data_IF_688718027171
#
_entry.id   IF_688718027171
#
_cell.length_a   1.000
_cell.length_b   1.000
_cell.length_c   1.000
_cell.angle_alpha   90.00
_cell.angle_beta   90.00
_cell.angle_gamma   90.00
#
_symmetry.space_group_name_H-M   'P 1'
#
loop_
_entity.id
_entity.type
_entity.pdbx_description
1 polymer ?
#
# COMPACT_ATOMS: atom_id res chain seq x y z
N UNK A 1 5.53 -3.27 -7.34
CA UNK A 1 3.93 -2.74 -7.66
C UNK A 1 3.32 -1.72 -6.65
N UNK A 2 3.73 -1.91 -4.85
CA UNK A 2 3.32 -0.54 -4.37
C UNK A 2 4.44 0.57 -4.22
N UNK A 3 5.25 0.99 -5.44
CA UNK A 3 6.11 1.67 -5.28
C UNK A 3 5.35 3.34 -5.43
N UNK A 4 4.98 3.22 -6.42
CA UNK A 4 4.48 4.64 -7.24
C UNK A 4 3.17 5.16 -5.97
N UNK A 5 2.20 3.99 -5.89
CA UNK A 5 1.20 4.24 -4.70
C UNK A 5 1.92 4.78 -3.10
N UNK A 6 2.48 4.02 -2.94
CA UNK A 6 3.20 4.47 -1.99
C UNK A 6 3.77 5.80 -1.46
N UNK A 7 4.55 5.98 -2.75
CA UNK A 7 5.19 7.64 -3.25
C UNK A 7 4.07 8.82 -3.27
N UNK A 8 3.01 8.73 -3.70
CA UNK A 8 2.13 9.40 -4.11
C UNK A 8 1.38 9.71 -2.37
N UNK A 9 1.02 8.39 -1.83
CA UNK A 9 0.55 8.53 -0.12
C UNK A 9 1.15 8.84 0.42
N UNK A 10 2.34 9.15 0.59
CA UNK A 10 3.71 9.56 1.48
C UNK A 10 3.66 11.07 1.14
N UNK A 11 3.55 11.66 -0.17
CA UNK A 11 3.49 12.93 -0.84
C UNK A 11 2.15 13.73 0.12
N UNK A 12 1.16 13.08 0.16
CA UNK A 12 -0.02 13.23 0.53
C UNK A 12 0.19 13.93 1.94
N UNK A 13 0.74 13.12 2.64
CA UNK A 13 1.19 13.28 4.40
C UNK A 13 2.04 14.46 4.66
N UNK A 14 3.09 14.50 3.26
CA UNK A 14 4.11 15.33 3.84
C UNK A 14 3.86 16.54 3.37
N UNK A 15 2.62 17.11 2.26
CA UNK A 15 2.22 17.73 2.19
C UNK A 15 1.14 18.40 3.23
N UNK A 16 0.43 17.64 3.49
CA UNK A 16 -0.61 18.17 4.43
C UNK A 16 0.34 18.18 6.11
N UNK A 17 1.14 17.91 6.30
CA UNK A 17 1.93 18.21 7.57
C UNK A 17 2.66 19.64 6.92
N UNK A 18 3.21 19.91 6.20
CA UNK A 18 3.59 21.56 5.29
C UNK A 18 2.54 22.11 5.59
N UNK A 19 1.12 21.84 5.30
CA UNK A 19 0.13 22.36 4.79
C UNK A 19 -0.40 23.47 6.25
N UNK A 20 -0.25 22.63 7.06
CA UNK A 20 -0.90 22.29 8.73
C UNK A 20 -0.17 23.75 9.83
N UNK A 21 1.03 23.36 9.01
CA UNK A 21 2.20 24.74 9.67
C UNK A 21 1.67 25.91 9.15
N UNK A 22 2.01 26.39 7.81
CA UNK A 22 1.54 27.62 6.42
C UNK A 22 -0.15 28.12 7.13
N UNK A 23 -0.98 27.20 7.50
CA UNK A 23 -2.01 27.70 7.73
C UNK A 23 -2.49 27.96 9.20
N UNK A 24 -1.85 27.50 10.12
CA UNK A 24 -1.62 27.89 11.72
C UNK A 24 -1.97 29.55 11.77
N UNK A 25 -1.40 30.32 11.10
CA UNK A 25 -1.21 32.01 11.05
C UNK A 25 -2.92 32.69 10.70
N UNK A 26 -3.64 31.87 9.90
CA UNK A 26 -4.62 32.10 9.63
C UNK A 26 -6.29 31.47 10.43
N UNK A 27 -5.56 30.92 11.42
CA UNK A 27 -6.40 29.93 12.63
C UNK A 27 -7.29 29.05 11.92
N UNK A 28 -6.45 28.04 10.82
CA UNK A 28 -7.10 27.30 9.79
C UNK A 28 -6.66 26.05 10.50
N UNK A 29 -7.35 24.81 10.71
CA UNK A 29 -7.14 23.87 10.69
C UNK A 29 -7.17 22.81 10.22
N UNK A 30 -5.58 22.15 9.78
CA UNK A 30 -5.48 21.02 8.57
C UNK A 30 -5.88 19.24 9.25
N UNK A 31 -5.82 18.65 8.73
CA UNK A 31 -6.48 17.49 9.24
C UNK A 31 -6.34 15.92 8.18
N UNK A 32 -5.98 15.43 8.66
CA UNK A 32 -5.62 13.90 7.58
C UNK A 32 -6.19 12.50 8.23
N UNK A 33 -6.87 12.01 7.78
CA UNK A 33 -7.59 10.94 7.55
C UNK A 33 -7.26 9.84 6.72
N UNK A 34 -6.38 8.96 7.35
CA UNK A 34 -5.53 7.42 6.63
C UNK A 34 -6.16 6.25 7.04
N UNK A 35 -6.81 6.10 6.03
CA UNK A 35 -7.55 5.03 5.72
C UNK A 35 -6.71 3.74 5.31
N UNK A 36 -6.96 2.47 6.11
CA UNK A 36 -6.04 1.33 5.12
C UNK A 36 -6.82 0.75 4.29
N UNK A 37 -6.81 -0.23 3.84
CA UNK A 37 -7.47 -1.06 2.69
C UNK A 37 -9.07 -1.06 3.11
N UNK A 38 -10.23 -0.91 2.88
CA UNK A 38 -11.60 -0.63 2.69
C UNK A 38 -12.32 -1.34 1.94
N UNK A 39 -13.75 -1.87 2.10
CA UNK A 39 -14.15 -2.34 0.88
C UNK A 39 -15.05 -1.51 -0.30
N UNK A 40 -14.06 -0.76 -1.32
CA UNK A 40 -14.18 0.39 -1.84
C UNK A 40 -14.68 -0.19 -3.59
N UNK A 41 -14.79 0.94 -4.48
CA UNK A 41 -14.90 0.30 -5.78
C UNK A 41 -13.22 -0.01 -5.90
N UNK A 42 -12.35 0.90 -5.34
CA UNK A 42 -10.87 0.84 -5.33
C UNK A 42 -10.12 -0.28 -5.20
N UNK A 43 -10.86 -1.15 -4.31
CA UNK A 43 -10.72 -2.33 -3.81
C UNK A 43 -11.36 -3.63 -4.94
N UNK A 44 -12.12 -3.50 -5.38
CA UNK A 44 -12.39 -4.40 -6.20
C UNK A 44 -11.46 -5.18 -7.19
N UNK A 45 -11.60 -6.35 -6.97
CA UNK A 45 -10.18 -7.57 -7.54
C UNK A 45 -10.32 -7.72 -8.72
N UNK A 46 -11.07 -8.20 -9.42
CA UNK A 46 -11.30 -8.45 -10.88
C UNK A 46 -10.75 -6.90 -11.93
N UNK A 47 -11.33 -6.03 -11.71
CA UNK A 47 -10.87 -4.73 -12.69
C UNK A 47 -9.33 -4.22 -12.24
N UNK A 48 -8.54 -4.27 -11.11
CA UNK A 48 -7.33 -4.18 -10.88
C UNK A 48 -6.92 -4.99 -10.91
N UNK A 49 -7.33 -6.52 -11.59
CA UNK A 49 -6.43 -7.77 -11.89
C UNK A 49 -6.41 -7.71 -13.24
N UNK A 50 -7.57 -7.16 -14.03
CA UNK A 50 -7.64 -6.91 -15.44
C UNK A 50 -6.54 -6.12 -15.65
N UNK A 51 -6.78 -4.73 -15.13
CA UNK A 51 -5.77 -4.05 -15.57
C UNK A 51 -4.38 -3.68 -15.40
N UNK A 52 -3.78 -5.08 -14.29
CA UNK A 52 -2.92 -5.13 -14.13
C UNK A 52 -2.11 -6.12 -15.71
N UNK A 53 -3.05 -7.56 -16.06
CA UNK A 53 -3.04 -7.99 -17.03
C UNK A 53 -3.02 -7.45 -18.47
N UNK A 54 -3.41 -6.25 -18.84
CA UNK A 54 -3.26 -5.37 -19.53
C UNK A 54 -2.28 -4.63 -19.63
N UNK A 55 -1.66 -4.22 -18.40
CA UNK A 55 -0.20 -3.85 -18.46
C UNK A 55 1.05 -4.61 -19.05
N UNK A 56 0.63 -5.61 -18.38
CA UNK A 56 1.84 -6.80 -18.73
C UNK A 56 1.91 -7.30 -19.97
N UNK A 57 0.74 -7.32 -20.91
CA UNK A 57 0.89 -7.65 -21.84
C UNK A 57 1.51 -6.79 -22.81
N UNK A 58 1.23 -5.46 -22.69
CA UNK A 58 2.32 -4.03 -22.89
C UNK A 58 3.36 -3.78 -22.44
N UNK A 59 4.09 -4.56 -21.60
CA UNK A 59 5.24 -4.60 -21.17
C UNK A 59 6.66 -5.51 -21.96
N UNK A 60 7.80 -5.14 -22.16
CA UNK A 60 8.60 -5.45 -23.41
C UNK A 60 9.05 -6.68 -23.16
N UNK A 61 9.00 -7.81 -24.14
CA UNK A 61 9.50 -8.97 -24.11
C UNK A 61 10.53 -9.59 -23.23
N UNK A 62 11.68 -8.67 -23.06
CA UNK A 62 12.73 -9.31 -22.27
C UNK A 62 12.43 -8.94 -20.79
N UNK A 63 11.64 -7.88 -20.61
CA UNK A 63 11.36 -7.85 -18.98
C UNK A 63 9.97 -8.89 -18.87
N UNK A 64 9.18 -9.06 -19.34
CA UNK A 64 8.54 -10.55 -19.35
C UNK A 64 8.92 -11.49 -19.10
N UNK A 65 9.99 -11.60 -19.67
CA UNK A 65 11.02 -13.08 -19.39
C UNK A 65 11.94 -13.20 -18.71
N UNK A 66 12.64 -12.14 -18.03
CA UNK A 66 13.09 -11.65 -16.81
C UNK A 66 12.32 -11.85 -15.47
N UNK A 67 11.15 -11.74 -15.37
CA UNK A 67 10.68 -11.92 -14.49
C UNK A 67 9.22 -13.53 -14.54
N UNK A 68 8.84 -13.60 -15.69
CA UNK A 68 7.78 -14.96 -16.03
C UNK A 68 6.04 -15.18 -15.66
N UNK A 69 5.75 -15.51 -16.90
CA UNK A 69 4.60 -15.27 -16.03
C UNK A 69 4.15 -16.24 -14.99
N UNK A 70 4.89 -17.81 -14.87
CA UNK A 70 4.41 -17.98 -13.52
C UNK A 70 5.03 -16.97 -12.23
N UNK A 71 5.78 -15.83 -12.22
CA UNK A 71 5.69 -14.91 -10.89
C UNK A 71 4.55 -14.05 -11.07
N UNK A 72 4.47 -13.68 -12.34
CA UNK A 72 3.37 -12.66 -12.81
C UNK A 72 1.81 -13.17 -12.26
N UNK A 73 1.65 -14.39 -12.27
CA UNK A 73 0.54 -15.05 -12.04
C UNK A 73 0.51 -15.37 -10.42
N UNK A 74 1.43 -15.92 -9.42
CA UNK A 74 1.59 -15.87 -8.50
C UNK A 74 1.33 -14.26 -7.63
N UNK A 75 1.68 -13.27 -8.54
CA UNK A 75 1.81 -12.22 -7.81
C UNK A 75 0.28 -11.65 -8.22
N UNK A 76 -0.73 -11.76 -8.99
CA UNK A 76 -1.86 -11.65 -9.10
C UNK A 76 -2.91 -12.01 -8.10
N UNK A 77 -2.26 -13.38 -7.73
CA UNK A 77 -3.04 -14.29 -6.78
C UNK A 77 -2.90 -13.68 -5.43
N UNK A 78 -1.68 -13.07 -4.79
CA UNK A 78 -1.41 -12.83 -3.52
C UNK A 78 -1.90 -10.97 -3.56
N UNK A 79 -2.66 -10.40 -4.89
CA UNK A 79 -3.01 -9.25 -5.01
C UNK A 79 -4.63 -9.13 -4.99
N UNK A 80 -5.31 -10.21 -5.43
CA UNK A 80 -6.46 -10.66 -5.35
C UNK A 80 -6.85 -11.13 -3.56
N UNK A 81 -5.93 -11.78 -3.30
CA UNK A 81 -5.75 -12.18 -1.81
C UNK A 81 -5.94 -11.12 -0.70
N UNK A 82 -5.31 -10.11 -1.11
CA UNK A 82 -5.01 -9.08 -0.28
C UNK A 82 -6.64 -7.99 -0.36
N UNK A 83 -6.97 -7.88 -1.74
CA UNK A 83 -8.15 -7.20 -1.51
C UNK A 83 -9.44 -7.43 -1.28
N UNK A 84 -9.21 -8.90 -1.29
CA UNK A 84 -10.63 -9.84 -0.80
C UNK A 84 -10.66 -9.66 0.88
N UNK A 85 -9.39 -9.00 1.44
CA UNK A 85 -9.50 -9.31 2.74
C UNK A 85 -9.36 -8.00 3.10
N UNK A 86 -10.29 -6.79 2.10
CA UNK A 86 -10.36 -5.41 2.10
C UNK A 86 -11.91 -5.12 3.64
N UNK A 87 -10.89 -3.89 4.26
CA UNK A 87 -12.54 -4.48 5.37
C UNK A 87 -13.86 -3.51 5.08
N UNK A 88 -14.82 -4.25 5.02
CA UNK A 88 -16.51 -3.97 4.94
C UNK A 88 -17.05 -2.34 5.93
N UNK A 89 -16.49 -2.59 7.11
CA UNK A 89 -16.63 -1.75 7.59
C UNK A 89 -16.12 0.04 7.16
N UNK A 90 -16.75 0.47 6.04
CA UNK A 90 -16.37 1.60 5.68
C UNK A 90 -16.80 2.95 6.10
N UNK A 91 -18.17 2.79 6.97
CA UNK A 91 -19.23 3.60 8.04
C UNK A 91 -17.73 4.01 9.07
N UNK A 92 -16.75 3.48 9.73
CA UNK A 92 -15.67 3.73 10.16
C UNK A 92 -14.91 5.21 9.91
N UNK A 93 -14.39 4.90 8.38
CA UNK A 93 -13.97 6.19 8.07
C UNK A 93 -14.87 7.59 7.66
N UNK A 94 -15.86 7.12 7.64
CA UNK A 94 -17.30 8.59 7.93
C UNK A 94 -16.86 8.73 8.69
N UNK A 95 -17.34 7.86 10.18
CA UNK A 95 -17.44 8.36 11.45
C UNK A 95 -16.24 9.04 12.06
N UNK A 96 -14.93 8.76 11.43
CA UNK A 96 -13.90 9.73 11.98
C UNK A 96 -13.85 11.03 11.06
N UNK A 97 -14.21 11.21 9.88
CA UNK A 97 -14.65 12.25 9.40
C UNK A 97 -15.51 13.09 9.79
N UNK A 98 -16.50 12.70 10.18
CA UNK A 98 -17.48 13.71 11.54
C UNK A 98 -16.93 14.00 12.20
N UNK A 99 -15.91 12.97 12.89
CA UNK A 99 -14.95 13.42 14.57
C UNK A 99 -14.12 14.14 14.19
N UNK A 100 -13.84 14.45 13.11
CA UNK A 100 -12.23 15.31 13.12
C UNK A 100 -13.31 16.82 12.62
N UNK A 101 -14.36 17.11 11.90
CA UNK A 101 -15.30 18.41 12.42
C UNK A 101 -15.31 18.77 13.17
N UNK A 102 -16.22 17.61 14.14
CA UNK A 102 -17.53 18.58 15.39
C UNK A 102 -16.47 18.62 16.59
N UNK A 103 -15.19 17.92 16.04
CA UNK A 103 -14.47 18.04 17.32
C UNK A 103 -13.93 19.46 17.60
N UNK A 104 -13.79 20.18 18.79
CA UNK A 104 -13.47 21.70 19.28
C UNK A 104 -11.93 21.36 19.17
N UNK A 105 -11.04 20.49 19.51
CA UNK A 105 -9.51 20.36 19.30
C UNK A 105 -9.76 19.09 18.86
N UNK A 106 -9.45 18.89 17.20
CA UNK A 106 -9.22 17.75 16.75
C UNK A 106 -7.69 17.32 16.51
N UNK A 107 -7.51 16.27 16.47
CA UNK A 107 -6.28 15.55 16.33
C UNK A 107 -5.94 15.83 14.96
N UNK A 108 -4.52 16.24 14.09
CA UNK A 108 -3.98 16.66 13.07
C UNK A 108 -4.64 15.20 12.63
N UNK A 109 -4.51 13.85 12.95
CA UNK A 109 -4.34 12.72 12.15
C UNK A 109 -5.10 11.54 12.87
N UNK A 110 -6.28 10.68 11.79
CA UNK A 110 -6.77 10.07 12.30
C UNK A 110 -7.11 8.67 11.45
N UNK A 111 -6.81 7.52 12.02
CA UNK A 111 -6.42 6.28 11.59
C UNK A 111 -7.77 5.40 11.73
N UNK A 112 -8.85 4.70 10.90
CA UNK A 112 -9.93 4.93 11.08
C UNK A 112 -10.15 3.38 12.18
N UNK A 113 -8.92 2.24 11.66
CA UNK A 113 -8.88 1.08 12.31
C UNK A 113 -8.09 1.26 13.44
N UNK A 114 -8.21 1.09 14.65
CA UNK A 114 -7.55 1.19 16.01
C UNK A 114 -6.14 0.17 15.78
N UNK A 115 -6.57 -1.28 15.16
CA UNK A 115 -5.65 -2.47 14.72
C UNK A 115 -4.69 -2.03 13.89
N UNK A 116 -5.38 -1.33 12.65
CA UNK A 116 -4.19 -0.51 11.55
C UNK A 116 -3.50 0.08 12.47
N UNK A 117 -3.42 1.01 12.74
CA UNK A 117 -3.62 2.16 13.84
C UNK A 117 -1.97 1.46 14.78
N UNK A 118 -2.51 0.43 15.07
CA UNK A 118 -1.68 -0.09 16.28
C UNK A 118 -0.05 -0.82 15.32
N UNK A 119 -0.69 -1.48 14.70
CA UNK A 119 0.54 -2.18 13.40
C UNK A 119 1.10 -1.12 12.78
N UNK A 120 0.59 -0.14 12.58
CA UNK A 120 1.28 0.89 11.56
C UNK A 120 2.09 1.75 12.89
N UNK A 121 1.86 1.75 13.70
CA UNK A 121 2.59 2.49 14.87
C UNK A 121 3.96 1.93 15.39
N UNK A 122 3.73 0.19 15.48
CA UNK A 122 4.74 -0.63 16.39
C UNK A 122 5.65 -0.95 14.68
N UNK A 123 5.32 -0.88 13.11
CA UNK A 123 6.30 -0.79 12.03
C UNK A 123 6.84 0.56 12.32
N UNK A 124 6.31 1.40 12.72
CA UNK A 124 7.20 3.01 12.61
C UNK A 124 8.40 2.85 12.90
N UNK A 125 8.34 2.45 14.61
CA UNK A 125 9.50 2.41 15.64
C UNK A 125 10.08 0.51 15.09
N UNK A 126 10.09 0.06 14.28
CA UNK A 126 10.85 -1.31 14.16
C UNK A 126 11.92 -1.04 13.69
N UNK A 127 13.31 -1.63 13.76
CA UNK A 127 14.45 -1.44 12.83
C UNK A 127 13.62 -1.62 11.12
N UNK A 128 14.66 -1.18 10.16
CA UNK A 128 14.34 -1.80 8.87
C UNK A 128 14.26 -2.95 8.42
N UNK A 129 15.07 -3.87 8.75
CA UNK A 129 15.62 -5.31 8.51
C UNK A 129 14.48 -6.04 9.33
N UNK A 130 13.67 -5.79 10.19
CA UNK A 130 12.07 -6.63 10.62
C UNK A 130 10.76 -5.78 9.69
N UNK A 131 10.36 -5.01 9.41
CA UNK A 131 9.97 -4.78 8.27
C UNK A 131 10.37 -5.05 7.22
N UNK A 132 11.56 -4.94 6.61
CA UNK A 132 11.48 -5.86 5.33
C UNK A 132 11.18 -7.43 5.27
N UNK A 133 12.09 -7.64 6.39
CA UNK A 133 11.57 -9.32 6.40
C UNK A 133 9.87 -9.54 6.59
N UNK A 134 8.84 -8.20 7.24
CA UNK A 134 7.49 -8.83 6.92
C UNK A 134 7.01 -8.04 5.78
N UNK A 135 7.10 -7.56 5.14
CA UNK A 135 7.34 -6.97 3.79
C UNK A 135 7.79 -8.18 2.41
N UNK A 136 8.72 -8.70 2.84
CA UNK A 136 9.09 -9.97 1.80
C UNK A 136 8.28 -11.11 2.09
N UNK A 137 7.53 -11.66 3.50
CA UNK A 137 6.17 -11.99 2.98
C UNK A 137 4.49 -11.88 2.48
N UNK A 138 5.16 -11.06 2.19
CA UNK A 138 3.58 -10.53 1.51
C UNK A 138 4.11 -10.37 -0.15
N UNK A 139 5.18 -10.71 -0.58
CA UNK A 139 5.88 -11.54 -1.95
C UNK A 139 5.15 -12.65 -2.39
N UNK A 140 5.41 -12.99 -3.66
CA UNK A 140 5.22 -14.62 -4.50
C UNK A 140 6.07 -15.07 -4.07
N UNK A 141 5.53 -16.38 -3.66
CA UNK A 141 6.82 -17.48 -3.39
C UNK A 141 7.72 -18.27 -4.41
N UNK A 142 7.17 -17.60 -5.82
CA UNK A 142 7.56 -18.10 -7.07
C UNK A 142 8.90 -17.03 -6.87
N UNK A 143 9.98 -17.43 -7.15
CA UNK A 143 11.34 -16.27 -7.46
C UNK A 143 10.93 -15.72 -9.13
N UNK A 144 11.64 -14.39 -9.81
CA UNK A 144 11.05 -14.38 -10.83
C UNK A 144 12.46 -15.00 -11.21
N UNK A 145 11.93 -15.24 -12.72
CA UNK A 145 12.95 -16.66 -13.58
C UNK A 145 14.33 -15.84 -13.79
N UNK A 146 14.36 -14.88 -13.77
CA UNK A 146 15.89 -14.14 -13.60
C UNK A 146 16.48 -14.56 -12.48
N UNK A 147 16.37 -14.19 -11.36
CA UNK A 147 16.63 -14.60 -10.11
C UNK A 147 16.78 -15.88 -10.34
N UNK A 148 16.35 -17.05 -10.85
CA UNK A 148 17.09 -18.73 -10.74
C UNK A 148 17.85 -18.57 -11.65
N UNK A 149 17.83 -17.78 -12.61
CA UNK A 149 19.07 -18.00 -14.17
C UNK A 149 20.31 -17.52 -13.21
N UNK A 150 20.65 -16.40 -12.51
CA UNK A 150 21.69 -16.05 -11.74
C UNK A 150 22.44 -16.99 -10.82
N UNK A 151 20.99 -17.47 -9.83
CA UNK A 151 21.69 -18.59 -8.65
C UNK A 151 22.07 -19.97 -9.79
N UNK A 152 21.52 -20.56 -10.82
CA UNK A 152 22.15 -21.33 -11.86
C UNK A 152 23.73 -21.70 -12.20
N UNK A 153 23.92 -19.75 -12.77
CA UNK A 153 25.08 -19.48 -12.94
C UNK A 153 26.29 -19.44 -12.06
N UNK A 154 25.62 -19.07 -10.43
CA UNK A 154 26.76 -19.19 -9.68
C UNK A 154 26.83 -20.38 -9.04
N UNK A 155 25.99 -21.32 -9.32
CA UNK A 155 26.43 -22.62 -8.74
C UNK A 155 27.20 -24.09 -9.72
N UNK A 156 27.28 -22.97 -11.22
CA UNK A 156 27.95 -23.14 -12.39
C UNK A 156 29.56 -23.27 -11.93
N UNK A 157 29.88 -22.22 -10.96
CA UNK A 157 31.05 -21.83 -10.78
C UNK A 157 31.86 -22.20 -9.74
#
# INVERSE_FOLDING_TARGET
MYSAYSMSKRAVVAFSDALRQEMHKFDMTVITIEPSLYRTHIAMADPYIDANKKSWSKTPTDIREDYGEEYFDAALTKIRASLEKARPQVDEVIHQMELAVCTRNPRHRYVPNGMTYLRTEILRHLPTTWTDKVFSGMSPSIKPRLAVRQESVKASK
#
